data_IF_692627450029
#
_entry.id   IF_692627450029
#
_cell.length_a   1.000
_cell.length_b   1.000
_cell.length_c   1.000
_cell.angle_alpha   90.00
_cell.angle_beta   90.00
_cell.angle_gamma   90.00
#
_symmetry.space_group_name_H-M   'P 1'
#
loop_
_entity.id
_entity.type
_entity.pdbx_description
1 polymer ?
#
# COMPACT_ATOMS: atom_id res chain seq x y z
N UNK A 1 16.87 -0.35 -41.28
CA UNK A 1 16.54 0.69 -42.15
C UNK A 1 16.49 1.89 -41.27
N UNK A 2 16.78 3.27 -42.13
CA UNK A 2 17.01 4.02 -40.81
C UNK A 2 15.12 4.73 -41.61
N UNK A 3 14.37 4.43 -40.41
CA UNK A 3 12.86 4.25 -40.52
C UNK A 3 12.84 6.39 -40.33
N UNK A 4 12.48 6.43 -41.60
CA UNK A 4 12.59 7.97 -41.57
C UNK A 4 11.04 8.50 -41.15
N UNK A 5 10.91 9.17 -40.69
CA UNK A 5 9.43 9.84 -40.38
C UNK A 5 8.69 9.85 -41.37
N UNK A 6 7.65 9.55 -41.36
CA UNK A 6 6.74 9.84 -42.73
C UNK A 6 6.22 11.69 -42.76
N UNK A 7 6.61 12.16 -43.69
CA UNK A 7 6.26 13.65 -44.36
C UNK A 7 5.39 14.42 -43.37
N UNK A 8 3.88 13.74 -43.50
CA UNK A 8 2.80 14.05 -42.77
C UNK A 8 2.80 14.06 -41.32
N UNK A 9 2.95 13.35 -40.73
CA UNK A 9 3.60 13.52 -39.04
C UNK A 9 4.58 14.34 -39.09
N UNK A 10 5.72 14.72 -39.38
CA UNK A 10 6.82 15.54 -39.10
C UNK A 10 6.31 16.67 -39.80
N UNK A 11 5.35 17.27 -40.72
CA UNK A 11 4.83 18.39 -40.44
C UNK A 11 3.57 18.75 -39.87
N UNK A 12 2.72 17.74 -39.20
CA UNK A 12 1.56 18.10 -37.99
C UNK A 12 2.80 18.32 -36.67
N UNK A 13 3.55 17.55 -36.07
CA UNK A 13 4.49 17.99 -35.27
C UNK A 13 5.45 19.03 -35.17
N UNK A 14 5.88 19.71 -36.53
CA UNK A 14 6.26 21.14 -36.51
C UNK A 14 5.35 22.21 -36.93
N UNK A 15 4.16 21.74 -37.12
CA UNK A 15 2.81 22.93 -37.01
C UNK A 15 2.56 23.10 -35.57
N UNK A 16 2.52 21.87 -34.90
CA UNK A 16 2.13 21.91 -33.08
C UNK A 16 3.33 23.04 -32.55
N UNK A 17 3.95 22.77 -32.94
CA UNK A 17 5.52 23.39 -32.08
C UNK A 17 5.41 24.86 -32.26
N UNK A 18 5.47 24.62 -33.59
CA UNK A 18 6.07 26.39 -34.17
C UNK A 18 3.79 27.24 -33.44
N UNK A 19 3.20 26.61 -33.25
CA UNK A 19 1.98 27.05 -32.59
C UNK A 19 1.67 27.19 -31.52
N UNK A 20 2.80 26.10 -30.56
CA UNK A 20 2.82 26.39 -28.75
C UNK A 20 3.39 27.27 -28.32
N UNK A 21 4.91 27.58 -29.66
CA UNK A 21 5.80 27.95 -28.46
C UNK A 21 6.35 29.39 -30.18
N UNK A 22 5.05 30.06 -30.32
CA UNK A 22 5.41 31.68 -31.24
C UNK A 22 6.95 32.11 -31.24
N UNK A 23 7.62 32.28 -32.36
CA UNK A 23 8.95 32.89 -32.26
C UNK A 23 10.11 32.70 -31.10
N UNK A 24 9.45 31.50 -30.32
CA UNK A 24 10.86 30.47 -29.47
C UNK A 24 11.57 29.33 -30.31
N UNK A 25 12.69 29.82 -31.52
CA UNK A 25 12.81 28.82 -32.36
C UNK A 25 13.87 27.61 -31.50
N UNK A 26 14.17 27.36 -30.15
CA UNK A 26 15.09 26.93 -29.51
C UNK A 26 13.81 25.98 -28.68
N UNK A 27 12.12 26.49 -28.13
CA UNK A 27 11.33 25.65 -27.69
C UNK A 27 10.55 24.95 -28.77
N UNK A 28 10.83 25.29 -30.03
CA UNK A 28 10.24 24.68 -31.42
C UNK A 28 10.92 23.62 -31.81
N UNK A 29 12.22 23.57 -31.69
CA UNK A 29 13.54 22.55 -31.99
C UNK A 29 13.07 21.78 -30.88
N UNK A 30 13.14 22.06 -29.42
CA UNK A 30 13.25 20.93 -28.38
C UNK A 30 11.51 20.06 -29.16
N UNK A 31 10.55 20.79 -28.96
CA UNK A 31 9.54 20.06 -28.72
C UNK A 31 9.46 19.05 -30.52
N UNK A 32 9.57 19.42 -31.64
CA UNK A 32 10.09 18.91 -32.93
C UNK A 32 11.08 17.54 -32.34
N UNK A 33 11.71 17.73 -31.68
CA UNK A 33 12.93 16.71 -31.65
C UNK A 33 11.96 15.91 -30.50
N UNK A 34 11.77 16.48 -29.12
CA UNK A 34 11.06 15.11 -28.71
C UNK A 34 9.90 14.05 -28.79
N UNK A 35 8.96 14.98 -29.92
CA UNK A 35 7.81 14.79 -30.49
C UNK A 35 8.02 13.42 -31.69
N UNK A 36 9.36 13.43 -32.37
CA UNK A 36 9.37 12.88 -33.18
C UNK A 36 10.82 11.35 -32.30
N UNK A 37 10.96 12.04 -31.54
CA UNK A 37 11.61 10.68 -30.82
C UNK A 37 10.46 9.40 -29.97
N UNK A 38 9.48 10.21 -29.76
CA UNK A 38 8.16 9.76 -28.97
C UNK A 38 7.72 8.72 -30.18
N UNK A 39 7.56 9.77 -31.10
CA UNK A 39 6.61 8.96 -32.65
C UNK A 39 7.71 7.41 -32.92
N UNK A 40 9.07 7.27 -33.02
CA UNK A 40 10.04 6.82 -33.53
C UNK A 40 10.17 5.52 -32.43
N UNK A 41 9.67 6.01 -30.77
CA UNK A 41 9.84 5.17 -30.00
C UNK A 41 8.72 4.41 -30.15
N UNK A 42 7.56 4.39 -30.61
CA UNK A 42 6.06 3.61 -30.68
C UNK A 42 6.09 2.96 -31.69
N UNK A 43 6.70 3.56 -32.90
CA UNK A 43 6.71 2.41 -33.76
C UNK A 43 7.89 1.09 -33.61
N UNK A 44 8.68 1.77 -32.92
CA UNK A 44 10.12 0.43 -32.52
C UNK A 44 9.32 -0.44 -30.90
N UNK A 45 8.07 0.15 -30.85
CA UNK A 45 8.12 -0.78 -29.64
C UNK A 45 7.62 -2.20 -29.68
N UNK A 46 8.55 -2.95 -28.91
CA UNK A 46 8.02 -4.05 -29.36
C UNK A 46 7.11 -4.41 -28.14
N UNK A 47 5.94 -5.16 -28.76
CA UNK A 47 4.60 -5.27 -27.78
C UNK A 47 5.03 -6.78 -27.54
N UNK A 48 5.87 -7.93 -27.64
CA UNK A 48 6.05 -8.93 -27.03
C UNK A 48 4.35 -9.71 -26.80
N UNK A 49 4.30 -10.25 -25.79
CA UNK A 49 3.20 -10.81 -25.46
C UNK A 49 1.40 -9.78 -25.83
N UNK A 50 1.65 -8.93 -25.27
CA UNK A 50 0.73 -7.52 -25.46
C UNK A 50 0.55 -7.41 -26.98
N UNK A 51 1.35 -7.62 -28.33
CA UNK A 51 0.58 -7.24 -29.06
C UNK A 51 -0.67 -7.45 -29.49
N UNK A 52 -1.38 -8.75 -28.95
CA UNK A 52 -2.95 -8.89 -29.31
C UNK A 52 -3.94 -7.19 -28.85
N UNK A 53 -2.97 -6.44 -28.06
CA UNK A 53 -3.65 -5.52 -27.46
C UNK A 53 -3.65 -3.93 -27.84
N UNK A 54 -2.33 -4.07 -28.70
CA UNK A 54 -1.72 -2.74 -29.60
C UNK A 54 -2.70 -1.84 -30.03
N UNK A 55 -3.82 -2.42 -30.85
CA UNK A 55 -5.06 -1.92 -30.98
C UNK A 55 -5.59 -1.15 -30.30
N UNK A 56 -5.80 -1.63 -28.80
CA UNK A 56 -6.95 -1.11 -28.20
C UNK A 56 -6.03 0.19 -27.74
N UNK A 57 -5.16 -0.28 -26.99
CA UNK A 57 -4.00 1.01 -26.39
C UNK A 57 -4.04 2.10 -27.18
N UNK A 58 -3.30 1.67 -29.05
CA UNK A 58 -3.26 3.32 -29.57
C UNK A 58 -4.47 3.66 -29.58
N UNK A 59 -5.85 2.84 -29.68
CA UNK A 59 -7.26 3.95 -29.94
C UNK A 59 -7.58 4.50 -28.80
N UNK A 60 -7.05 4.21 -27.16
CA UNK A 60 -6.99 4.71 -25.61
C UNK A 60 -6.85 5.81 -25.27
N UNK A 61 -4.84 5.58 -26.16
CA UNK A 61 -3.59 6.96 -25.96
C UNK A 61 -3.85 8.00 -26.47
N UNK A 62 -4.83 7.90 -27.97
CA UNK A 62 -5.08 8.71 -29.03
C UNK A 62 -6.71 9.20 -28.69
N UNK A 63 -7.34 8.82 -27.69
CA UNK A 63 -8.61 9.24 -27.17
C UNK A 63 -8.24 10.39 -26.51
N UNK A 64 -7.29 9.99 -25.22
CA UNK A 64 -6.76 10.82 -23.85
C UNK A 64 -5.48 11.65 -24.38
N UNK A 65 -5.18 11.99 -25.40
CA UNK A 65 -3.75 12.04 -25.29
C UNK A 65 -3.77 12.83 -26.50
N UNK A 66 -2.71 13.85 -26.74
CA UNK A 66 -2.58 14.69 -28.03
C UNK A 66 -1.08 14.54 -28.75
N UNK A 67 -0.26 14.78 -27.72
CA UNK A 67 1.23 14.63 -28.42
C UNK A 67 1.91 12.90 -28.09
N UNK A 68 2.58 13.09 -28.61
CA UNK A 68 3.23 11.90 -28.76
C UNK A 68 3.86 10.74 -27.93
N UNK A 69 4.94 11.97 -27.04
CA UNK A 69 5.42 11.82 -26.16
C UNK A 69 4.48 10.97 -24.54
N UNK A 70 3.52 11.90 -24.61
CA UNK A 70 2.57 10.97 -23.85
C UNK A 70 1.91 9.96 -24.14
N UNK A 71 1.27 10.04 -25.71
CA UNK A 71 0.84 8.30 -26.09
C UNK A 71 1.84 7.58 -26.15
N UNK A 72 3.26 7.76 -26.55
CA UNK A 72 4.29 6.95 -26.04
C UNK A 72 4.31 6.54 -24.83
N UNK A 73 4.48 7.19 -23.66
CA UNK A 73 4.43 6.74 -22.53
C UNK A 73 3.24 6.04 -22.21
N UNK A 74 2.14 6.85 -22.42
CA UNK A 74 0.92 5.14 -22.02
C UNK A 74 0.84 3.85 -22.26
N UNK A 75 1.54 3.74 -24.19
CA UNK A 75 1.25 2.85 -24.45
C UNK A 75 2.19 1.92 -24.20
N UNK A 76 3.64 2.46 -23.53
CA UNK A 76 4.62 1.56 -23.22
C UNK A 76 4.48 1.11 -21.98
N UNK A 77 3.91 1.76 -20.83
CA UNK A 77 3.77 1.65 -19.64
C UNK A 77 2.43 0.78 -19.50
N UNK A 78 1.53 0.42 -20.33
CA UNK A 78 0.48 -0.24 -20.54
C UNK A 78 1.48 -1.40 -21.16
N UNK A 79 2.07 -1.99 -21.83
CA UNK A 79 2.72 -2.60 -22.54
C UNK A 79 3.66 -3.10 -21.52
N UNK A 80 4.75 -2.83 -21.09
CA UNK A 80 5.30 -3.13 -19.45
C UNK A 80 4.87 -3.64 -18.48
N UNK A 81 3.70 -3.28 -17.95
CA UNK A 81 2.82 -3.56 -17.20
C UNK A 81 2.27 -4.86 -17.73
N UNK A 82 1.59 -4.94 -18.56
CA UNK A 82 1.12 -6.20 -19.22
C UNK A 82 2.34 -7.70 -18.84
N UNK A 83 3.55 -7.24 -19.64
CA UNK A 83 4.32 -8.30 -19.45
C UNK A 83 4.80 -8.26 -17.79
N UNK A 84 5.29 -7.66 -17.16
CA UNK A 84 5.15 -7.81 -15.86
C UNK A 84 3.70 -8.27 -14.80
N UNK A 85 2.68 -8.21 -15.28
CA UNK A 85 1.75 -8.99 -14.84
C UNK A 85 2.43 -10.16 -15.61
N UNK A 86 2.20 -10.81 -16.61
CA UNK A 86 2.27 -12.07 -16.65
C UNK A 86 3.20 -12.73 -16.44
N UNK A 87 4.57 -12.24 -16.08
CA UNK A 87 5.50 -13.07 -15.14
C UNK A 87 5.45 -12.70 -13.82
N UNK A 88 5.23 -12.35 -13.33
CA UNK A 88 5.23 -11.07 -11.50
C UNK A 88 4.58 -12.66 -10.91
N UNK A 89 5.81 -13.27 -10.37
CA UNK A 89 5.55 -14.71 -9.58
C UNK A 89 6.84 -14.53 -8.21
N UNK A 90 6.56 -13.49 -6.99
CA UNK A 90 7.55 -13.40 -5.82
C UNK A 90 7.91 -14.85 -5.26
N UNK A 91 8.77 -15.45 -4.70
CA UNK A 91 8.89 -16.71 -4.29
C UNK A 91 8.36 -16.59 -2.96
N UNK A 92 8.00 -15.31 -2.10
CA UNK A 92 8.17 -15.39 -1.08
C UNK A 92 6.86 -15.34 -0.62
N UNK A 93 5.59 -15.13 -1.32
CA UNK A 93 4.41 -14.82 -1.78
C UNK A 93 3.29 -16.58 -2.30
N UNK A 94 2.66 -17.10 -2.04
CA UNK A 94 1.85 -17.95 -2.41
C UNK A 94 1.71 -17.84 -3.60
N UNK A 95 1.49 -18.14 -5.08
CA UNK A 95 1.42 -18.93 -5.90
C UNK A 95 -0.10 -18.09 -6.36
N UNK A 96 -1.41 -18.87 -5.63
CA UNK A 96 -2.93 -18.93 -5.22
C UNK A 96 -3.02 -17.21 -4.65
N UNK A 97 -2.23 -17.37 -3.78
CA UNK A 97 -3.02 -15.60 -3.16
C UNK A 97 -2.54 -14.21 -4.61
N UNK A 98 -0.91 -14.53 -5.01
CA UNK A 98 -0.62 -13.68 -6.37
C UNK A 98 -2.08 -14.05 -7.43
N UNK A 99 -2.30 -15.28 -7.97
CA UNK A 99 -3.31 -15.61 -8.72
C UNK A 99 -4.67 -14.75 -8.80
N UNK A 100 -5.52 -14.73 -7.30
CA UNK A 100 -6.57 -13.89 -6.46
C UNK A 100 -6.38 -12.56 -7.21
N UNK A 101 -5.42 -12.03 -6.64
CA UNK A 101 -5.06 -10.73 -6.90
C UNK A 101 -5.36 -10.25 -8.38
N UNK A 102 -4.50 -11.11 -9.33
CA UNK A 102 -4.55 -10.59 -10.32
C UNK A 102 -5.84 -10.83 -11.01
N UNK A 103 -6.84 -11.70 -10.69
CA UNK A 103 -8.24 -11.97 -11.09
C UNK A 103 -9.11 -10.70 -10.64
N UNK A 104 -8.96 -10.18 -9.25
CA UNK A 104 -9.51 -9.11 -8.34
C UNK A 104 -8.70 -7.68 -9.55
N UNK A 105 -7.52 -7.62 -9.77
CA UNK A 105 -7.29 -6.56 -10.33
C UNK A 105 -7.90 -6.54 -11.69
N UNK A 106 -7.84 -7.43 -12.51
CA UNK A 106 -8.50 -7.60 -14.01
C UNK A 106 -9.96 -6.99 -13.88
N UNK A 107 -10.88 -7.54 -12.85
CA UNK A 107 -12.18 -6.93 -12.79
C UNK A 107 -12.46 -5.85 -12.20
N UNK A 108 -11.69 -4.99 -11.91
CA UNK A 108 -12.05 -4.04 -10.75
C UNK A 108 -11.25 -2.75 -11.90
N UNK A 109 -9.96 -2.75 -12.61
CA UNK A 109 -9.94 -2.16 -13.61
C UNK A 109 -9.30 -2.67 -15.14
N UNK A 110 -9.84 -1.80 -15.99
CA UNK A 110 -9.07 -1.40 -17.61
C UNK A 110 -7.70 -1.52 -17.81
N UNK A 111 -7.18 -1.02 -17.29
CA UNK A 111 -5.89 -0.39 -17.51
C UNK A 111 -4.69 -1.35 -17.11
N UNK A 112 -3.92 -1.93 -17.41
CA UNK A 112 -2.45 -2.89 -17.07
C UNK A 112 -1.98 -2.37 -15.72
N UNK A 113 -1.25 -1.16 -16.12
CA UNK A 113 -0.44 -0.38 -15.59
C UNK A 113 -1.64 -0.33 -14.01
N UNK A 114 -3.10 -0.14 -13.96
CA UNK A 114 -3.79 -0.14 -12.25
C UNK A 114 -3.83 -1.79 -11.74
N UNK A 115 -3.39 -2.54 -12.99
CA UNK A 115 -3.87 -3.97 -12.26
C UNK A 115 -2.45 -4.04 -11.64
N UNK A 116 -1.37 -3.64 -12.20
CA UNK A 116 -0.06 -3.89 -11.74
C UNK A 116 -0.27 -3.65 -10.20
N UNK A 117 -0.22 -2.22 -10.71
CA UNK A 117 -0.25 -1.38 -9.01
C UNK A 117 -1.25 -2.12 -7.89
N UNK A 118 -1.87 -2.55 -8.31
CA UNK A 118 -2.80 -3.38 -7.29
C UNK A 118 -1.99 -4.65 -6.89
N UNK A 119 -1.87 -5.38 -7.53
CA UNK A 119 -1.21 -6.47 -7.21
C UNK A 119 -0.35 -6.63 -6.68
N UNK A 120 0.89 -5.64 -7.21
CA UNK A 120 1.98 -5.52 -5.97
C UNK A 120 1.96 -4.66 -4.97
N UNK A 121 0.77 -3.89 -4.40
CA UNK A 121 0.60 -3.58 -3.48
C UNK A 121 -0.50 -4.71 -2.54
N UNK A 122 -1.14 -5.27 -3.00
CA UNK A 122 -1.58 -6.35 -2.46
C UNK A 122 -0.54 -7.66 -2.20
N UNK A 123 0.67 -7.80 -2.87
CA UNK A 123 2.16 -8.20 -2.49
C UNK A 123 2.79 -7.84 -1.52
N UNK A 124 2.66 -6.22 -0.99
CA UNK A 124 3.19 -5.59 -0.17
C UNK A 124 2.74 -6.14 0.85
N UNK A 125 1.07 -5.74 0.84
CA UNK A 125 0.68 -5.78 1.88
C UNK A 125 0.28 -7.79 2.40
N UNK A 126 0.59 -8.17 2.01
CA UNK A 126 0.64 -10.39 2.23
C UNK A 126 2.32 -9.77 3.00
N UNK A 127 3.20 -8.97 2.66
CA UNK A 127 5.01 -9.42 3.39
C UNK A 127 4.49 -8.17 4.10
N UNK A 128 3.82 -7.33 4.60
CA UNK A 128 3.46 -6.35 5.84
C UNK A 128 3.04 -7.32 7.10
N UNK A 129 1.62 -8.28 6.41
CA UNK A 129 1.52 -9.58 7.49
C UNK A 129 1.97 -10.44 8.24
N UNK A 130 2.71 -10.83 6.99
CA UNK A 130 3.76 -12.13 7.19
C UNK A 130 5.17 -11.37 8.38
N UNK A 131 5.36 -10.32 7.60
CA UNK A 131 6.68 -9.56 9.09
C UNK A 131 6.03 -9.16 10.18
N UNK A 132 4.70 -8.65 10.75
CA UNK A 132 3.66 -8.48 11.59
C UNK A 132 3.80 -9.69 12.35
N UNK A 133 3.47 -10.43 11.98
CA UNK A 133 3.21 -12.05 12.33
C UNK A 133 4.26 -12.39 13.13
N UNK A 134 5.30 -12.64 12.34
CA UNK A 134 6.45 -13.03 13.18
C UNK A 134 7.23 -12.33 13.83
N UNK A 135 6.64 -11.04 13.49
CA UNK A 135 7.63 -10.02 14.83
C UNK A 135 6.60 -10.10 16.24
N UNK A 136 5.17 -10.51 16.18
CA UNK A 136 4.12 -10.33 17.41
C UNK A 136 3.71 -11.38 17.93
N UNK A 137 4.11 -12.22 16.94
CA UNK A 137 3.55 -13.97 17.53
C UNK A 137 4.57 -14.39 18.71
N UNK A 138 5.62 -14.16 19.01
CA UNK A 138 6.63 -14.55 20.26
C UNK A 138 6.25 -13.53 21.19
N UNK A 139 6.12 -12.83 21.52
CA UNK A 139 5.36 -11.20 22.24
C UNK A 139 4.50 -11.48 22.43
N UNK A 140 3.21 -11.75 21.86
CA UNK A 140 1.78 -12.08 21.65
C UNK A 140 1.42 -11.59 23.22
N UNK A 141 1.92 -13.08 23.86
CA UNK A 141 0.55 -13.11 25.39
C UNK A 141 1.19 -11.99 26.17
N UNK A 142 2.68 -11.46 26.02
CA UNK A 142 3.08 -10.26 26.74
C UNK A 142 2.30 -8.73 26.14
N UNK A 143 1.89 -8.69 25.58
CA UNK A 143 0.64 -7.66 24.57
C UNK A 143 -0.18 -7.80 25.51
N UNK A 144 -0.88 -8.59 25.39
CA UNK A 144 -2.05 -8.68 25.76
C UNK A 144 -2.30 -9.04 27.39
N UNK A 145 -1.39 -9.05 28.00
CA UNK A 145 -0.91 -9.24 29.53
C UNK A 145 -0.87 -7.71 29.95
N UNK A 146 0.02 -6.52 29.23
CA UNK A 146 0.38 -5.24 29.26
C UNK A 146 -1.01 -4.54 28.97
N UNK A 147 -1.96 -4.88 27.88
CA UNK A 147 -2.77 -4.09 27.45
C UNK A 147 -4.15 -4.81 28.49
N UNK A 148 -4.07 -6.33 28.85
CA UNK A 148 -5.23 -5.77 30.23
C UNK A 148 -5.07 -5.31 31.47
N UNK A 149 -3.69 -4.72 32.00
CA UNK A 149 -2.92 -3.74 32.88
C UNK A 149 -3.78 -2.30 32.40
N UNK A 150 -3.26 -2.10 31.07
CA UNK A 150 -3.30 -0.49 31.10
C UNK A 150 -5.20 -0.15 30.93
N UNK A 151 -5.77 -1.37 30.35
CA UNK A 151 -7.39 -1.07 30.05
C UNK A 151 -8.12 -1.24 31.09
N UNK A 152 -7.30 -1.82 32.39
CA UNK A 152 -7.75 -2.15 33.78
C UNK A 152 -7.63 -0.78 34.45
N UNK A 153 -6.80 0.23 34.10
CA UNK A 153 -6.82 1.29 34.38
C UNK A 153 -7.28 2.82 34.14
N UNK A 154 -8.58 2.17 33.69
CA UNK A 154 -9.39 3.58 32.90
C UNK A 154 -10.75 3.47 33.85
N UNK A 155 -11.29 4.70 33.93
CA UNK A 155 -11.83 5.16 35.30
C UNK A 155 -12.68 6.12 34.44
N UNK A 156 -14.41 6.23 35.37
CA UNK A 156 -15.19 6.79 34.90
C UNK A 156 -15.01 8.12 35.21
N UNK A 157 -15.14 9.39 34.23
CA UNK A 157 -14.76 10.91 35.13
C UNK A 157 -16.06 11.24 36.08
N UNK A 158 -17.21 10.51 35.08
CA UNK A 158 -18.04 11.00 36.54
C UNK A 158 -18.03 10.65 37.31
N UNK A 159 -17.09 9.18 38.06
CA UNK A 159 -16.87 8.96 39.65
C UNK A 159 -15.63 9.87 40.24
N UNK A 160 -15.72 10.32 41.48
CA UNK A 160 -14.87 10.52 41.96
C UNK A 160 -13.82 9.97 42.72
N UNK A 161 -12.60 9.74 41.74
CA UNK A 161 -11.54 8.94 41.75
C UNK A 161 -10.31 9.62 42.50
N UNK A 162 -10.78 10.79 42.67
CA UNK A 162 -9.65 11.54 43.56
C UNK A 162 -10.13 12.57 44.69
N UNK A 163 -9.58 12.35 45.70
CA UNK A 163 -9.30 13.27 46.74
C UNK A 163 -9.52 14.59 46.85
N UNK A 164 -10.05 16.06 47.06
CA UNK A 164 -9.18 16.86 47.67
C UNK A 164 -8.02 17.64 47.22
N UNK A 165 -7.42 16.43 48.39
CA UNK A 165 -5.45 16.90 47.96
C UNK A 165 -5.04 15.96 46.62
N UNK A 166 -5.41 15.47 45.55
CA UNK A 166 -5.36 15.15 44.68
C UNK A 166 -4.47 13.32 45.09
N UNK A 167 -4.99 12.71 45.85
CA UNK A 167 -4.79 11.33 46.58
C UNK A 167 -5.34 10.36 45.42
N UNK A 168 -5.20 9.51 45.04
CA UNK A 168 -5.82 8.11 44.36
C UNK A 168 -6.80 7.20 45.43
N UNK A 169 -8.40 7.48 44.82
CA UNK A 169 -9.66 6.91 45.75
C UNK A 169 -9.42 6.17 44.85
N UNK A 170 -9.65 5.81 43.70
CA UNK A 170 -10.07 4.66 42.43
C UNK A 170 -10.02 3.46 42.92
N UNK A 171 -9.63 2.89 43.89
CA UNK A 171 -9.15 1.33 43.86
C UNK A 171 -10.45 0.20 43.84
N UNK A 172 -10.69 -0.23 42.71
CA UNK A 172 -11.87 -0.92 43.08
C UNK A 172 -13.03 -0.70 41.89
N UNK A 173 -12.92 0.75 41.27
CA UNK A 173 -13.73 1.38 40.44
C UNK A 173 -13.14 1.62 39.02
N UNK A 174 -12.41 0.93 39.08
CA UNK A 174 -11.64 0.64 37.48
C UNK A 174 -12.75 -0.33 36.66
N UNK A 175 -12.79 0.11 35.40
CA UNK A 175 -13.75 -0.84 34.81
C UNK A 175 -12.20 -1.11 33.02
N UNK A 176 -12.27 -2.11 32.78
CA UNK A 176 -11.74 -2.74 31.76
C UNK A 176 -12.48 -2.23 30.29
N UNK A 177 -11.94 -0.46 29.78
CA UNK A 177 -12.41 -0.27 28.24
C UNK A 177 -11.89 -1.13 27.13
N UNK A 178 -12.86 -1.77 26.47
CA UNK A 178 -13.15 -1.88 25.47
C UNK A 178 -11.80 -1.42 23.97
N UNK A 179 -11.37 -2.50 23.79
CA UNK A 179 -10.63 -2.55 22.66
C UNK A 179 -11.15 -3.39 21.26
N UNK A 180 -11.16 -2.04 20.62
CA UNK A 180 -11.90 -3.02 18.79
C UNK A 180 -10.85 -2.97 18.25
N UNK A 181 -10.44 -4.11 17.57
CA UNK A 181 -10.08 -4.44 16.52
C UNK A 181 -10.68 -4.78 15.07
N UNK A 182 -9.87 -4.89 13.97
CA UNK A 182 -10.19 -4.83 12.98
C UNK A 182 -9.79 -6.39 12.50
N UNK A 183 -10.94 -7.10 11.95
CA UNK A 183 -11.16 -8.51 11.39
C UNK A 183 -11.64 -8.38 10.45
N UNK A 184 -10.99 -8.82 9.08
CA UNK A 184 -11.63 -8.87 7.67
C UNK A 184 -12.51 -7.57 7.54
N UNK A 185 -11.65 -6.59 7.58
CA UNK A 185 -12.02 -5.58 7.41
C UNK A 185 -13.65 -4.95 8.58
N UNK A 186 -13.64 -5.73 9.09
CA UNK A 186 -14.98 -5.47 10.56
C UNK A 186 -14.16 -5.05 11.44
N UNK A 187 -15.07 -3.91 11.71
CA UNK A 187 -14.44 -3.66 13.63
C UNK A 187 -15.01 -4.56 14.53
N UNK A 188 -14.51 -4.89 15.32
CA UNK A 188 -14.96 -6.07 16.57
C UNK A 188 -14.65 -5.53 17.86
N UNK A 189 -15.27 -5.15 19.09
CA UNK A 189 -15.23 -4.51 20.16
C UNK A 189 -15.17 -5.76 21.38
N UNK A 190 -13.97 -5.70 21.45
CA UNK A 190 -13.92 -6.66 22.75
C UNK A 190 -13.15 -6.37 24.44
N UNK A 191 -13.85 -6.99 25.06
CA UNK A 191 -13.19 -6.83 26.97
C UNK A 191 -12.39 -7.44 27.38
N UNK A 192 -12.24 -9.10 27.04
CA UNK A 192 -11.87 -10.00 27.62
C UNK A 192 -11.10 -10.96 26.77
N UNK A 193 -11.36 -11.74 25.86
CA UNK A 193 -10.83 -12.66 25.37
C UNK A 193 -10.12 -12.31 23.61
N UNK A 194 -9.14 -12.64 23.86
CA UNK A 194 -8.48 -12.64 22.54
C UNK A 194 -7.61 -13.58 21.76
N UNK A 195 -7.96 -14.44 22.92
CA UNK A 195 -6.92 -16.10 22.00
C UNK A 195 -7.57 -16.38 20.78
N UNK A 196 -8.26 -16.03 19.99
CA UNK A 196 -9.07 -16.60 18.64
C UNK A 196 -8.42 -15.39 17.74
N UNK A 197 -7.36 -14.02 18.14
CA UNK A 197 -7.12 -13.31 17.57
C UNK A 197 -5.64 -13.72 16.87
N UNK A 198 -5.51 -13.71 15.62
CA UNK A 198 -4.12 -13.90 14.60
C UNK A 198 -2.65 -12.67 15.25
N UNK A 199 -1.72 -12.68 15.34
CA UNK A 199 -0.64 -12.05 16.01
C UNK A 199 -0.55 -10.52 15.18
N UNK A 200 -1.50 -10.56 13.66
CA UNK A 200 -1.25 -9.50 13.15
C UNK A 200 -2.99 -8.39 13.84
N UNK A 201 -3.63 -9.71 13.42
CA UNK A 201 -5.05 -8.49 13.87
C UNK A 201 -5.33 -7.87 15.56
N UNK A 202 -4.37 -8.89 16.18
CA UNK A 202 -4.00 -7.97 17.25
C UNK A 202 -3.34 -6.47 17.60
N UNK A 203 -2.20 -6.52 16.18
CA UNK A 203 -1.91 -4.81 15.88
C UNK A 203 -2.82 -3.79 15.70
N UNK A 204 -4.08 -4.53 15.38
CA UNK A 204 -5.01 -2.83 14.91
C UNK A 204 -6.25 -3.13 16.22
N UNK A 205 -5.97 -3.73 17.42
CA UNK A 205 -6.15 -3.19 18.57
C UNK A 205 -6.06 -1.57 18.46
N UNK A 206 -7.70 -0.72 19.21
CA UNK A 206 -7.36 0.17 19.34
C UNK A 206 -8.33 0.54 20.64
N UNK A 207 -8.02 1.76 21.62
CA UNK A 207 -9.29 2.44 22.49
C UNK A 207 -9.85 3.61 21.46
N UNK A 208 -10.92 3.50 21.70
CA UNK A 208 -11.99 4.75 20.95
C UNK A 208 -12.21 5.88 22.23
N UNK A 209 -11.45 6.85 22.38
CA UNK A 209 -12.02 8.31 23.63
C UNK A 209 -12.73 9.16 22.52
N UNK A 210 -14.04 8.97 22.24
CA UNK A 210 -14.82 9.67 21.86
C UNK A 210 -14.28 10.09 20.37
N UNK A 211 -13.71 11.09 19.49
CA UNK A 211 -13.25 11.19 18.22
C UNK A 211 -11.31 10.44 18.13
N UNK A 212 -10.90 10.24 19.10
CA UNK A 212 -9.56 10.09 19.46
C UNK A 212 -9.76 8.17 19.52
N UNK A 213 -8.43 8.24 18.86
CA UNK A 213 -8.02 6.69 18.65
C UNK A 213 -6.80 6.57 19.63
N UNK A 214 -6.37 5.42 20.81
CA UNK A 214 -5.34 5.17 20.69
C UNK A 214 -5.03 3.30 20.33
N UNK A 215 -3.89 3.21 19.24
CA UNK A 215 -3.20 1.96 19.29
C UNK A 215 -2.33 1.47 20.23
N UNK A 216 -3.09 0.79 21.20
CA UNK A 216 -2.56 0.20 21.98
C UNK A 216 -1.31 -0.80 22.12
N UNK A 217 -1.54 -1.74 21.13
CA UNK A 217 -0.76 -3.14 20.89
C UNK A 217 0.15 -2.62 20.08
N UNK A 218 -0.05 -1.59 19.52
CA UNK A 218 1.56 -0.80 18.14
C UNK A 218 1.82 -0.09 19.51
N UNK A 219 1.56 0.55 20.50
CA UNK A 219 2.46 1.19 21.13
C UNK A 219 3.60 0.50 22.08
N UNK A 220 2.90 -0.55 22.34
CA UNK A 220 3.05 -1.66 23.59
C UNK A 220 4.64 -2.53 22.80
N UNK A 221 4.15 -2.91 21.16
CA UNK A 221 5.26 -3.40 20.64
C UNK A 221 6.62 -2.29 20.43
N UNK A 222 6.27 -1.20 20.37
CA UNK A 222 7.48 0.17 20.53
C UNK A 222 8.30 0.43 21.52
N UNK A 223 7.37 -0.06 22.74
CA UNK A 223 7.75 -0.29 24.56
C UNK A 223 8.58 -1.42 24.31
N UNK A 224 7.97 -2.14 24.14
CA UNK A 224 8.78 -3.52 23.92
C UNK A 224 10.20 -3.64 22.84
N UNK A 225 10.13 -2.86 22.10
CA UNK A 225 11.53 -2.82 21.55
C UNK A 225 12.20 -1.81 21.96
N UNK A 226 12.10 -1.18 22.41
CA UNK A 226 12.52 0.08 23.48
C UNK A 226 13.25 -0.80 24.59
N UNK A 227 12.45 -1.71 25.61
CA UNK A 227 13.33 -2.23 26.22
C UNK A 227 14.14 -3.10 25.69
N UNK A 228 13.55 -3.73 24.84
CA UNK A 228 15.11 -4.88 24.22
C UNK A 228 16.43 -4.64 23.93
N UNK A 229 16.08 -3.25 23.41
CA UNK A 229 17.59 -1.86 22.68
C UNK A 229 17.62 -1.63 23.66
N UNK A 230 17.42 -0.91 24.12
CA UNK A 230 17.94 0.54 25.13
C UNK A 230 18.27 -0.43 26.82
N UNK A 231 17.72 -1.43 27.18
CA UNK A 231 17.73 -2.08 28.57
C UNK A 231 17.94 -3.30 28.46
N UNK A 232 18.18 -4.18 27.40
CA UNK A 232 18.61 -5.15 27.29
C UNK A 232 17.67 -6.32 27.84
N UNK A 233 16.24 -6.13 27.62
CA UNK A 233 15.60 -6.84 28.13
C UNK A 233 15.26 -8.04 27.03
N UNK A 234 15.42 -9.19 28.02
CA UNK A 234 15.00 -10.49 27.32
C UNK A 234 13.68 -11.22 27.60
N UNK A 235 12.76 -11.07 26.38
CA UNK A 235 11.51 -11.92 26.41
C UNK A 235 11.63 -13.04 26.55
N UNK A 236 11.44 -13.76 26.84
CA UNK A 236 11.21 -15.61 26.40
C UNK A 236 10.32 -15.66 25.37
N UNK A 237 10.29 -16.03 24.33
CA UNK A 237 9.94 -16.76 22.74
C UNK A 237 9.82 -18.35 23.01
N UNK A 238 8.20 -18.28 23.36
CA UNK A 238 8.09 -19.86 23.72
C UNK A 238 8.63 -21.23 22.90
N UNK A 239 10.25 -21.26 23.00
CA UNK A 239 10.44 -21.90 21.75
C UNK A 239 11.60 -22.73 22.97
N UNK A 240 11.80 -22.29 24.44
CA UNK A 240 11.89 -23.62 25.11
C UNK A 240 11.30 -24.45 25.96
N UNK A 241 10.42 -25.51 25.52
CA UNK A 241 10.12 -26.29 26.55
C UNK A 241 10.62 -27.36 25.81
N UNK A 242 11.69 -27.99 26.91
CA UNK A 242 12.45 -29.53 26.58
C UNK A 242 11.25 -30.09 26.90
#
# INVERSE_FOLDING_TARGET
MADEIPPEILTEITRVARSEWPGDREMQQYTIDAETEAYLGLEGLDYGAALEHKPAFLKEAREFHETWEEIFGFVSGEVEAFNTLATLAPEDVPADVVAEHKRKAAAEHDWFSSQLENVEQAIEGYRYVQRTRAKVAPIRDILVRMEAIIGSECYNANIQNYSAWGVWEGEGRSFRYPVTYIRNGQEEKRKARVDDLEPEALITGHYKFGANELSIHRALVRIVDMLEADYGLKIPRGEESC
#
